data_IF_395035381694
#
_entry.id   IF_395035381694
#
_cell.length_a   1.000
_cell.length_b   1.000
_cell.length_c   1.000
_cell.angle_alpha   90.00
_cell.angle_beta   90.00
_cell.angle_gamma   90.00
#
_symmetry.space_group_name_H-M   'P 1'
#
loop_
_entity.id
_entity.type
_entity.pdbx_description
1 polymer ?
#
# COMPACT_ATOMS: atom_id res chain seq x y z
N UNK A 1 35.26 6.40 32.67
CA UNK A 1 36.27 6.98 31.84
C UNK A 1 35.79 7.49 30.59
N UNK A 2 35.99 8.40 29.82
CA UNK A 2 34.79 9.24 28.72
C UNK A 2 34.60 7.93 27.67
N UNK A 3 35.96 7.94 27.30
CA UNK A 3 35.33 6.66 25.86
C UNK A 3 34.37 5.12 26.26
N UNK A 4 34.67 4.96 27.75
CA UNK A 4 33.35 4.08 27.84
C UNK A 4 32.59 4.15 28.20
N UNK A 5 31.68 5.73 28.30
CA UNK A 5 30.45 6.31 28.48
C UNK A 5 29.74 6.34 26.90
N UNK A 6 30.86 6.81 25.89
CA UNK A 6 30.75 7.23 24.33
C UNK A 6 30.27 5.28 23.44
N UNK A 7 31.41 4.39 24.05
CA UNK A 7 31.04 3.02 23.94
C UNK A 7 29.59 2.44 24.17
N UNK A 8 28.89 3.15 25.31
CA UNK A 8 27.90 2.58 25.92
C UNK A 8 26.65 2.90 25.21
N UNK A 9 26.88 4.74 24.65
CA UNK A 9 26.07 5.43 24.43
C UNK A 9 25.93 4.23 22.63
N UNK A 10 27.11 4.55 22.31
CA UNK A 10 26.84 3.74 20.68
C UNK A 10 26.20 2.38 20.59
N UNK A 11 26.52 1.42 21.68
CA UNK A 11 25.87 0.53 21.68
C UNK A 11 24.19 0.78 21.57
N UNK A 12 24.18 1.48 22.57
CA UNK A 12 22.56 1.69 22.55
C UNK A 12 21.81 2.35 21.68
N UNK A 13 22.34 3.20 20.77
CA UNK A 13 22.32 4.20 19.43
C UNK A 13 22.10 2.84 18.33
N UNK A 14 22.81 1.62 18.34
CA UNK A 14 22.78 0.42 17.68
C UNK A 14 21.23 -0.24 17.53
N UNK A 15 21.08 -0.35 19.05
CA UNK A 15 19.80 -0.67 19.60
C UNK A 15 18.29 -0.29 19.12
N UNK A 16 18.33 1.35 18.56
CA UNK A 16 17.67 2.07 18.14
C UNK A 16 16.78 3.33 19.17
N UNK A 17 17.83 2.60 20.36
CA UNK A 17 17.33 3.95 21.66
C UNK A 17 18.41 4.90 21.15
N UNK A 18 17.50 5.82 21.29
CA UNK A 18 18.32 7.21 20.71
C UNK A 18 18.50 8.37 22.09
N UNK A 19 17.25 8.13 23.20
CA UNK A 19 17.52 8.73 24.65
C UNK A 19 18.49 8.97 25.70
N UNK A 20 19.33 9.14 25.01
CA UNK A 20 20.68 8.62 26.10
C UNK A 20 21.44 10.17 25.73
N UNK A 21 21.74 10.64 26.30
CA UNK A 21 22.72 11.96 26.70
C UNK A 21 24.31 11.37 27.29
N UNK A 22 25.01 11.85 26.32
CA UNK A 22 26.94 11.75 26.90
C UNK A 22 27.10 12.73 27.60
N UNK A 23 26.55 12.82 28.79
CA UNK A 23 27.39 13.57 29.98
C UNK A 23 28.81 13.83 30.27
N UNK A 24 29.20 14.33 28.97
CA UNK A 24 30.88 14.67 29.26
C UNK A 24 31.49 15.99 29.62
N UNK A 25 31.56 16.48 31.35
CA UNK A 25 31.99 17.37 31.34
C UNK A 25 33.40 17.75 31.68
N UNK A 26 34.00 17.88 30.18
CA UNK A 26 35.64 17.96 29.58
C UNK A 26 35.44 19.14 28.64
N UNK A 27 36.16 20.21 29.02
CA UNK A 27 36.87 21.40 27.76
C UNK A 27 37.86 20.94 26.71
N UNK A 28 38.05 19.13 27.01
CA UNK A 28 38.78 19.07 25.74
C UNK A 28 38.55 18.56 24.56
N UNK A 29 39.11 17.88 23.55
CA UNK A 29 38.91 17.34 22.08
C UNK A 29 37.48 16.29 22.64
N UNK A 30 37.68 15.45 23.79
CA UNK A 30 36.67 14.66 23.96
C UNK A 30 35.40 15.27 24.52
N UNK A 31 35.44 16.63 24.78
CA UNK A 31 34.31 17.16 24.89
C UNK A 31 33.22 17.92 24.04
N UNK A 32 34.06 18.38 22.99
CA UNK A 32 33.35 18.62 21.46
C UNK A 32 32.78 17.79 21.21
N UNK A 33 33.70 15.70 21.06
CA UNK A 33 33.06 15.13 20.24
C UNK A 33 31.76 14.48 21.03
N UNK A 34 31.79 14.61 22.44
CA UNK A 34 30.63 14.30 23.23
C UNK A 34 29.46 15.14 22.56
N UNK A 35 29.37 16.18 22.67
CA UNK A 35 28.76 17.40 22.35
C UNK A 35 28.19 16.95 20.40
N UNK A 36 29.13 16.83 19.43
CA UNK A 36 28.79 16.58 18.32
C UNK A 36 28.17 15.00 18.33
N UNK A 37 28.47 14.31 19.20
CA UNK A 37 27.87 12.99 19.18
C UNK A 37 26.36 12.88 19.26
N UNK A 38 26.12 13.52 20.22
CA UNK A 38 24.78 14.07 20.91
C UNK A 38 23.91 14.72 20.13
N UNK A 39 24.61 15.84 19.15
CA UNK A 39 23.84 16.54 17.90
C UNK A 39 23.26 15.29 16.63
N UNK A 40 24.65 14.43 16.74
CA UNK A 40 24.17 13.39 15.79
C UNK A 40 23.09 12.39 16.23
N UNK A 41 22.79 11.98 16.93
CA UNK A 41 22.11 10.93 17.98
C UNK A 41 20.99 11.84 18.02
N UNK A 42 20.68 13.20 18.03
CA UNK A 42 19.40 13.97 18.17
C UNK A 42 18.70 13.49 16.96
N UNK A 43 19.46 14.03 16.20
CA UNK A 43 19.22 14.69 14.24
C UNK A 43 19.09 13.27 14.28
N UNK A 44 19.34 11.99 14.13
CA UNK A 44 19.16 10.58 14.12
C UNK A 44 17.52 10.24 14.69
N UNK A 45 17.39 10.25 15.45
CA UNK A 45 16.93 10.17 16.59
C UNK A 45 15.18 10.71 15.72
N UNK A 46 15.11 12.21 15.83
CA UNK A 46 14.37 12.70 14.93
C UNK A 46 13.92 12.48 13.34
N UNK A 47 15.01 12.08 12.46
CA UNK A 47 14.69 12.09 11.51
C UNK A 47 13.67 10.76 11.69
N UNK A 48 13.98 9.47 12.98
CA UNK A 48 13.49 8.32 12.94
C UNK A 48 11.83 8.50 13.05
N UNK A 49 11.90 9.32 14.14
CA UNK A 49 10.39 9.78 14.27
C UNK A 49 9.58 10.48 12.85
N UNK A 50 10.14 11.35 12.23
CA UNK A 50 9.52 11.59 11.30
C UNK A 50 9.16 11.03 9.79
N UNK A 51 10.07 9.90 9.51
CA UNK A 51 9.76 8.55 9.24
C UNK A 51 8.77 8.05 9.69
N UNK A 52 8.40 7.45 10.46
CA UNK A 52 7.25 6.89 11.30
C UNK A 52 6.27 7.82 11.33
N UNK A 53 6.07 8.91 11.71
CA UNK A 53 4.85 9.45 10.85
C UNK A 53 4.67 9.80 9.81
N UNK A 54 5.33 9.52 9.09
CA UNK A 54 5.13 9.77 7.28
C UNK A 54 4.86 8.01 6.88
N UNK A 55 5.12 7.19 7.29
CA UNK A 55 4.52 5.90 7.36
C UNK A 55 3.38 5.55 7.88
N UNK A 56 2.84 6.34 9.78
CA UNK A 56 1.51 6.39 9.84
C UNK A 56 0.89 6.83 8.94
N UNK A 57 1.02 8.14 8.23
CA UNK A 57 0.13 8.78 7.73
C UNK A 57 -0.28 8.60 6.54
N UNK A 58 0.68 7.57 5.61
CA UNK A 58 0.59 6.85 4.37
C UNK A 58 -0.38 5.60 4.58
N UNK A 59 -0.26 4.50 6.03
CA UNK A 59 -0.58 3.51 6.32
C UNK A 59 -2.05 4.15 6.81
N UNK A 60 -2.39 5.39 7.45
CA UNK A 60 -3.83 5.36 7.81
C UNK A 60 -4.38 6.41 6.23
N UNK A 61 -3.72 7.03 5.57
CA UNK A 61 -4.48 7.15 3.82
C UNK A 61 -5.06 5.69 3.16
N UNK A 62 -3.74 4.91 3.08
CA UNK A 62 -5.00 3.38 2.81
C UNK A 62 -5.92 2.77 2.94
N UNK A 63 -5.96 3.13 5.01
CA UNK A 63 -6.77 2.57 5.24
C UNK A 63 -8.35 2.67 5.44
N UNK A 64 -8.07 4.09 5.57
CA UNK A 64 -9.53 4.71 4.97
C UNK A 64 -9.93 5.26 3.71
N UNK A 65 -9.05 4.98 2.85
CA UNK A 65 -9.73 4.62 1.60
C UNK A 65 -10.87 3.77 1.37
N UNK A 66 -11.75 4.18 0.33
CA UNK A 66 -13.08 2.76 0.55
C UNK A 66 -12.65 1.81 -0.42
N UNK A 67 -11.67 2.67 -1.20
CA UNK A 67 -10.99 1.31 -2.67
C UNK A 67 -9.44 0.47 -1.75
N UNK A 68 -10.21 -0.68 -2.78
CA UNK A 68 -9.13 -2.36 -2.44
C UNK A 68 -7.71 -1.39 -3.31
N UNK A 69 -6.87 -1.61 -2.71
CA UNK A 69 -5.12 -1.59 -3.96
C UNK A 69 -4.45 -2.61 -3.28
N UNK A 70 -3.78 -3.48 -4.21
CA UNK A 70 -3.13 -4.37 -4.49
C UNK A 70 -1.84 -3.81 -5.42
N UNK A 71 -0.42 -4.51 -4.53
CA UNK A 71 0.84 -4.43 -6.03
C UNK A 71 1.03 -5.84 -5.84
N UNK A 72 1.45 -5.92 -7.05
CA UNK A 72 2.08 -7.00 -7.86
C UNK A 72 3.56 -7.00 -7.68
N UNK A 73 4.30 -7.75 -7.68
CA UNK A 73 5.64 -7.60 -8.05
C UNK A 73 5.72 -8.32 -9.70
N UNK A 74 6.74 -8.20 -10.52
CA UNK A 74 6.99 -9.06 -11.77
C UNK A 74 6.43 -10.49 -11.78
N UNK A 75 6.69 -11.42 -10.95
CA UNK A 75 5.95 -12.61 -11.25
C UNK A 75 4.14 -12.78 -10.75
N UNK A 76 3.27 -11.48 -10.67
CA UNK A 76 2.44 -11.23 -10.72
C UNK A 76 2.02 -11.59 -8.98
N UNK A 77 2.85 -11.78 -8.11
CA UNK A 77 2.72 -12.40 -6.78
C UNK A 77 2.47 -10.99 -5.71
N UNK A 78 1.45 -11.11 -4.56
CA UNK A 78 1.04 -10.05 -4.28
C UNK A 78 2.01 -9.54 -3.09
N UNK A 79 2.67 -8.08 -3.34
CA UNK A 79 3.60 -7.84 -1.88
C UNK A 79 2.23 -6.35 -1.03
N UNK A 80 1.65 -6.13 -1.47
CA UNK A 80 1.50 -5.28 -0.78
C UNK A 80 -0.41 -5.04 -0.98
N UNK A 81 -1.23 -5.04 0.53
CA UNK A 81 -2.68 -4.84 0.21
C UNK A 81 -3.21 -3.90 1.71
N UNK A 82 -4.36 -3.46 1.00
CA UNK A 82 -4.90 -2.45 2.19
C UNK A 82 -6.50 -3.48 2.55
N UNK A 83 -6.56 -2.67 3.53
CA UNK A 83 -7.57 -3.62 4.53
C UNK A 83 -8.90 -3.97 3.64
N UNK A 84 -9.57 -3.09 2.44
CA UNK A 84 -10.51 -3.24 2.00
C UNK A 84 -10.07 -4.04 0.54
N UNK A 85 -8.73 -4.12 0.14
CA UNK A 85 -8.46 -5.28 -0.79
C UNK A 85 -8.63 -6.58 0.02
N UNK A 86 -8.10 -7.00 1.09
CA UNK A 86 -7.88 -7.91 1.39
C UNK A 86 -9.39 -8.62 1.85
N UNK A 87 -10.24 -7.95 2.52
CA UNK A 87 -12.12 -7.85 2.57
C UNK A 87 -12.33 -8.74 0.77
N UNK A 88 -11.72 -7.75 -0.12
CA UNK A 88 -12.50 -8.48 -1.76
C UNK A 88 -11.66 -9.67 -1.99
N UNK A 89 -10.12 -9.81 -1.50
CA UNK A 89 -9.60 -10.82 -1.69
C UNK A 89 -10.34 -12.15 -1.19
N UNK A 90 -10.33 -11.92 -0.04
CA UNK A 90 -11.39 -13.22 0.46
C UNK A 90 -12.23 -13.99 0.00
N UNK A 91 -13.34 -13.04 -0.47
CA UNK A 91 -14.53 -13.37 -1.35
C UNK A 91 -13.92 -13.94 -2.74
N UNK A 92 -13.28 -13.58 -3.11
CA UNK A 92 -12.97 -13.82 -4.25
C UNK A 92 -12.00 -15.31 -4.35
N UNK A 93 -11.40 -15.62 -3.08
CA UNK A 93 -10.65 -16.88 -2.61
C UNK A 93 -12.01 -18.31 -2.38
N UNK A 94 -13.15 -17.17 -1.79
CA UNK A 94 -14.42 -18.29 -1.06
C UNK A 94 -14.64 -18.45 -2.47
N UNK A 95 -15.08 -17.72 -3.72
CA UNK A 95 -16.30 -18.38 -4.78
C UNK A 95 -15.27 -19.34 -5.33
N UNK A 96 -13.64 -19.08 -5.55
CA UNK A 96 -12.82 -20.03 -6.38
C UNK A 96 -12.81 -21.40 -5.67
N UNK A 97 -13.54 -22.35 -4.11
CA UNK A 97 -13.58 -23.23 -4.01
C UNK A 97 -12.18 -23.13 -2.97
N UNK A 98 -11.40 -22.36 -2.77
CA UNK A 98 -10.03 -21.72 -2.25
C UNK A 98 -9.61 -21.89 -0.33
N UNK A 99 -9.35 -22.89 0.20
CA UNK A 99 -9.85 -22.95 1.53
C UNK A 99 -8.10 -22.14 2.14
N UNK A 100 -8.63 -21.14 2.39
CA UNK A 100 -7.63 -20.24 3.04
C UNK A 100 -6.43 -19.65 2.66
N UNK A 101 -5.45 -18.56 2.96
CA UNK A 101 -4.41 -18.03 3.33
C UNK A 101 -3.12 -18.30 2.06
N UNK A 102 -3.40 -17.37 1.20
CA UNK A 102 -2.24 -17.56 0.66
C UNK A 102 -1.94 -18.11 -0.67
N UNK A 103 -2.85 -18.23 -1.23
CA UNK A 103 -3.28 -18.16 -2.99
C UNK A 103 -2.11 -16.83 -3.46
N UNK A 104 -1.07 -16.92 -4.00
CA UNK A 104 -0.56 -16.23 -4.32
C UNK A 104 -0.63 -15.38 -5.57
N UNK A 105 -1.69 -16.20 -6.49
CA UNK A 105 -2.11 -15.58 -7.46
C UNK A 105 -3.39 -15.09 -7.30
N UNK A 106 -3.81 -13.72 -8.11
CA UNK A 106 -5.04 -13.06 -7.92
C UNK A 106 -5.87 -13.97 -9.01
N UNK A 107 -7.07 -13.80 -8.88
CA UNK A 107 -7.62 -14.54 -9.50
C UNK A 107 -7.87 -14.54 -10.85
N UNK A 108 -7.89 -15.33 -11.64
CA UNK A 108 -7.90 -15.10 -13.40
C UNK A 108 -7.90 -14.04 -14.34
N UNK A 109 -9.03 -13.32 -13.30
CA UNK A 109 -9.70 -12.02 -14.55
C UNK A 109 -8.66 -10.44 -14.12
N UNK A 110 -7.89 -10.85 -13.25
CA UNK A 110 -6.75 -9.72 -12.55
C UNK A 110 -5.27 -10.06 -13.13
N UNK A 111 -5.06 -11.66 -13.41
CA UNK A 111 -3.89 -11.84 -13.85
C UNK A 111 -3.76 -11.98 -15.63
N UNK A 112 -5.21 -11.83 -15.97
CA UNK A 112 -4.95 -11.53 -17.57
C UNK A 112 -5.09 -9.69 -17.53
N UNK A 113 -5.81 -8.70 -16.72
CA UNK A 113 -5.65 -7.63 -17.07
C UNK A 113 -4.08 -7.41 -15.89
N UNK A 114 -3.42 -8.12 -15.44
CA UNK A 114 -1.98 -7.97 -14.72
C UNK A 114 -0.80 -8.15 -16.39
N UNK A 115 -1.15 -9.34 -17.41
CA UNK A 115 0.00 -9.48 -18.29
C UNK A 115 -0.61 -8.79 -19.36
N UNK A 116 -1.54 -8.17 -19.41
CA UNK A 116 -1.97 -6.90 -20.43
C UNK A 116 -1.34 -5.55 -19.95
N UNK A 117 -1.58 -5.19 -18.92
CA UNK A 117 -0.47 -4.23 -18.16
C UNK A 117 1.12 -4.23 -18.42
N UNK A 118 1.58 -5.17 -18.08
CA UNK A 118 2.99 -5.48 -18.06
C UNK A 118 3.45 -5.94 -19.18
N UNK A 119 2.43 -6.52 -20.75
CA UNK A 119 2.88 -6.53 -22.29
C UNK A 119 2.78 -5.46 -22.56
N UNK A 120 1.96 -4.57 -22.35
CA UNK A 120 1.81 -3.20 -23.00
C UNK A 120 2.32 -1.62 -22.43
N UNK A 121 2.89 -1.90 -21.00
CA UNK A 121 3.54 -1.11 -20.32
C UNK A 121 2.59 0.30 -20.27
N UNK A 122 0.96 -0.42 -20.28
CA UNK A 122 -0.20 0.92 -20.37
C UNK A 122 -1.02 0.46 -19.40
N UNK A 123 -1.89 1.68 -18.66
CA UNK A 123 -2.90 1.19 -17.68
C UNK A 123 -4.21 0.41 -18.57
N UNK A 124 -4.70 -0.14 -17.33
CA UNK A 124 -5.71 -1.24 -17.96
C UNK A 124 -6.75 -0.66 -17.34
N UNK A 125 -8.21 -0.90 -18.04
CA UNK A 125 -9.07 -0.50 -16.65
C UNK A 125 -10.21 -1.60 -16.80
N UNK A 126 -10.78 -2.46 -16.25
CA UNK A 126 -11.50 -3.83 -16.29
C UNK A 126 -12.75 -3.85 -15.29
N UNK A 127 -13.79 -3.80 -15.38
CA UNK A 127 -14.87 -4.63 -14.56
C UNK A 127 -15.17 -5.60 -14.26
N UNK A 128 -14.57 -6.02 -13.11
CA UNK A 128 -14.98 -7.71 -12.65
C UNK A 128 -16.06 -7.48 -11.39
N UNK A 129 -16.90 -8.68 -11.91
CA UNK A 129 -18.43 -9.12 -11.25
C UNK A 129 -17.73 -10.90 -10.04
N UNK A 130 -18.06 -9.93 -8.89
CA UNK A 130 -17.65 -10.56 -8.22
C UNK A 130 -18.88 -11.02 -6.90
N UNK A 131 -19.46 -12.31 -6.58
CA UNK A 131 -20.40 -12.21 -5.42
C UNK A 131 -21.77 -11.52 -5.54
N UNK A 132 -21.82 -11.39 -6.80
CA UNK A 132 -23.25 -9.86 -7.30
C UNK A 132 -22.76 -9.13 -7.47
N UNK A 133 -21.16 -8.27 -6.62
CA UNK A 133 -20.98 -7.15 -6.90
C UNK A 133 -20.23 -6.72 -7.56
N UNK A 134 -20.11 -5.50 -8.51
CA UNK A 134 -19.25 -5.28 -9.71
C UNK A 134 -18.10 -4.44 -9.15
N UNK A 135 -17.14 -4.53 -9.35
CA UNK A 135 -15.79 -4.02 -9.64
C UNK A 135 -15.51 -3.30 -10.43
N UNK A 136 -15.07 -2.29 -10.25
CA UNK A 136 -13.97 -1.59 -11.31
C UNK A 136 -12.81 -1.72 -11.00
N UNK A 137 -11.45 -1.86 -11.81
CA UNK A 137 -10.48 -2.19 -11.57
C UNK A 137 -9.50 -1.73 -12.20
N UNK A 138 -8.49 -0.51 -11.67
CA UNK A 138 -7.75 -0.13 -12.93
C UNK A 138 -5.98 -0.71 -12.56
N UNK A 139 -5.26 -0.96 -13.56
CA UNK A 139 -4.52 -1.45 -12.78
C UNK A 139 -3.09 -0.82 -13.69
N UNK A 140 -2.16 -0.08 -13.09
CA UNK A 140 -0.88 0.25 -13.91
C UNK A 140 0.37 -0.39 -13.94
N UNK A 141 1.25 -0.20 -14.75
CA UNK A 141 2.31 -0.91 -14.35
C UNK A 141 3.44 0.27 -13.38
N UNK A 142 4.18 -0.63 -12.54
CA UNK A 142 5.05 0.50 -11.58
C UNK A 142 6.66 -0.36 -11.93
N UNK A 143 7.27 1.12 -11.97
CA UNK A 143 8.65 1.28 -12.95
C UNK A 143 9.28 1.26 -12.00
N UNK A 144 10.49 0.73 -11.78
CA UNK A 144 12.10 0.66 -11.00
C UNK A 144 13.38 1.13 -12.39
N UNK A 145 13.50 2.48 -12.16
CA UNK A 145 14.74 2.82 -13.23
C UNK A 145 14.99 1.49 -14.40
N UNK A 146 13.52 2.16 -15.08
CA UNK A 146 13.74 2.12 -16.54
C UNK A 146 12.79 0.38 -17.18
N UNK A 147 12.86 -0.14 -15.59
CA UNK A 147 11.80 -1.71 -15.79
C UNK A 147 10.78 -1.70 -15.38
N UNK A 148 9.60 -2.35 -15.94
CA UNK A 148 8.87 -2.72 -15.20
C UNK A 148 9.02 -3.50 -13.95
N UNK A 149 8.56 -2.98 -12.63
CA UNK A 149 8.91 -4.17 -11.34
C UNK A 149 7.60 -4.63 -10.99
N UNK A 150 6.74 -4.42 -11.30
CA UNK A 150 5.24 -5.03 -11.18
C UNK A 150 4.11 -4.00 -11.56
N UNK A 151 2.97 -4.37 -10.67
CA UNK A 151 1.56 -3.48 -10.61
C UNK A 151 1.02 -3.44 -10.15
N UNK A 152 0.37 -1.86 -9.96
CA UNK A 152 -0.22 -1.72 -8.61
C UNK A 152 -1.75 -1.94 -9.30
N UNK A 153 -2.78 -2.12 -8.72
CA UNK A 153 -4.22 -2.38 -9.23
C UNK A 153 -5.07 -1.51 -7.92
N UNK A 154 -6.09 -0.84 -8.34
CA UNK A 154 -7.07 -0.13 -7.35
C UNK A 154 -8.46 -0.48 -7.92
N UNK A 155 -8.99 -0.92 -7.10
CA UNK A 155 -10.56 -2.06 -7.22
C UNK A 155 -11.33 -1.10 -6.43
N UNK A 156 -12.59 -0.01 -7.00
CA UNK A 156 -13.38 0.57 -6.34
C UNK A 156 -15.01 -0.49 -6.69
N UNK A 157 -15.21 -0.76 -5.48
CA UNK A 157 -16.85 -1.31 -5.50
C UNK A 157 -17.98 -0.12 -6.35
N UNK A 158 -18.51 -0.42 -7.39
CA UNK A 158 -19.36 0.08 -8.06
C UNK A 158 -20.59 -0.26 -8.11
N UNK A 159 -21.10 -1.23 -7.26
CA UNK A 159 -22.13 -1.64 -7.33
C UNK A 159 -23.23 -1.20 -7.10
N UNK A 160 -23.51 0.11 -6.72
CA UNK A 160 -24.82 0.93 -6.12
C UNK A 160 -24.27 1.71 -7.44
N UNK A 161 -23.49 2.33 -8.11
CA UNK A 161 -23.81 3.45 -8.83
C UNK A 161 -24.29 2.65 -10.25
N UNK A 162 -23.58 1.16 -10.21
CA UNK A 162 -23.81 0.15 -11.49
C UNK A 162 -25.55 -0.08 -11.25
N UNK A 163 -26.20 -0.51 -10.15
CA UNK A 163 -26.90 -0.54 -10.09
C UNK A 163 -28.27 0.37 -10.35
N UNK A 164 -28.09 1.85 -9.87
CA UNK A 164 -28.72 3.39 -10.26
C UNK A 164 -28.67 3.37 -11.86
N UNK A 165 -27.34 3.01 -12.20
CA UNK A 165 -27.44 3.61 -13.72
C UNK A 165 -28.49 2.39 -14.41
N UNK A 166 -28.27 0.71 -14.10
CA UNK A 166 -29.17 0.12 -14.86
C UNK A 166 -30.75 0.76 -14.21
N UNK A 167 -31.22 1.02 -13.15
CA UNK A 167 -32.60 1.53 -13.33
C UNK A 167 -33.18 2.58 -13.66
N UNK A 168 -32.11 3.68 -13.58
CA UNK A 168 -32.38 4.90 -15.01
C UNK A 168 -32.75 4.49 -15.90
N UNK A 169 -31.87 3.41 -17.00
CA UNK A 169 -31.81 2.96 -18.01
C UNK A 169 -32.97 2.08 -19.05
N UNK A 170 -33.51 1.20 -17.51
CA UNK A 170 -34.56 0.26 -17.76
C UNK A 170 -36.01 1.35 -17.34
N UNK A 171 -35.76 2.66 -16.78
CA UNK A 171 -36.87 2.82 -16.57
C UNK A 171 -37.42 4.00 -17.81
N UNK A 172 -36.11 4.78 -18.82
CA UNK A 172 -36.41 5.25 -20.02
C UNK A 172 -36.98 4.29 -21.11
N UNK A 173 -36.57 2.84 -20.59
CA UNK A 173 -36.43 2.04 -21.94
C UNK A 173 -38.78 1.57 -22.07
N UNK A 174 -38.62 1.92 -21.04
CA UNK A 174 -40.25 1.00 -20.39
C UNK A 174 -41.25 2.43 -20.83
N UNK A 175 -40.98 3.73 -19.99
CA UNK A 175 -41.93 4.33 -20.46
C UNK A 175 -41.45 5.06 -22.45
N UNK A 176 -40.33 4.56 -23.03
CA UNK A 176 -40.55 4.63 -24.40
C UNK A 176 -41.57 3.79 -24.70
N UNK A 177 -41.33 2.93 -24.43
CA UNK A 177 -42.28 1.26 -25.12
C UNK A 177 -43.53 1.22 -24.75
N UNK A 178 -43.89 2.05 -23.89
CA UNK A 178 -45.48 2.81 -23.52
C UNK A 178 -45.73 3.87 -24.25
N UNK A 179 -45.07 4.95 -24.75
CA UNK A 179 -45.32 6.13 -25.63
C UNK A 179 -45.54 5.56 -26.95
N UNK A 180 -45.22 4.55 -26.97
CA UNK A 180 -44.86 3.90 -28.57
C UNK A 180 -45.72 3.48 -29.40
N UNK A 181 -47.06 2.26 -28.10
CA UNK A 181 -47.99 1.82 -28.45
C UNK A 181 -49.30 2.83 -28.33
#
# INVERSE_FOLDING_TARGET
KPLSAMKKAADRYSLGDFSVDIKIKSNDEIGVLADTFNKMAKRLGDLIVALSREKEQISSVLSSMVDGVITLDRDGKIIVTNPPAEGMLKAWWYEQGGEGEHSTICGWAILSIFQEVVKNEQEVIADVIVQGRTFSVVMAPLYDRNQVRGAVAVMRDMTEERTVDKMRKDFVANVSHELRT
#
